data_IF_576377576032
#
_entry.id   IF_576377576032
#
_cell.length_a   1.000
_cell.length_b   1.000
_cell.length_c   1.000
_cell.angle_alpha   90.00
_cell.angle_beta   90.00
_cell.angle_gamma   90.00
#
_symmetry.space_group_name_H-M   'P 1'
#
loop_
_entity.id
_entity.type
_entity.pdbx_description
1 polymer ?
#
# COMPACT_ATOMS: atom_id res chain seq x y z
N UNK A 1 1.46 4.89 -4.98
CA UNK A 1 0.67 5.81 -3.84
C UNK A 1 1.81 6.77 -3.27
N UNK A 2 2.89 6.72 -3.84
CA UNK A 2 4.53 7.27 -3.85
C UNK A 2 4.86 7.67 -5.30
N UNK A 3 3.51 8.79 -5.78
CA UNK A 3 4.34 9.11 -6.98
C UNK A 3 3.67 10.65 -7.31
N UNK A 4 3.64 11.25 -8.32
CA UNK A 4 3.53 12.66 -8.59
C UNK A 4 1.97 12.71 -9.31
N UNK A 5 1.58 11.26 -10.29
CA UNK A 5 0.73 11.30 -10.87
C UNK A 5 -0.89 11.06 -10.33
N UNK A 6 -0.81 10.80 -9.05
CA UNK A 6 -2.08 10.11 -8.21
C UNK A 6 -2.57 11.29 -7.03
N UNK A 7 -1.27 11.81 -6.19
CA UNK A 7 -1.81 13.06 -5.73
C UNK A 7 -2.47 14.20 -6.65
N UNK A 8 -1.63 14.71 -7.45
CA UNK A 8 -2.36 15.38 -8.75
C UNK A 8 -3.89 15.13 -9.52
N UNK A 9 -4.00 13.26 -10.00
CA UNK A 9 -5.19 12.73 -9.95
C UNK A 9 -6.17 13.20 -9.51
N UNK A 10 -6.24 12.62 -7.91
CA UNK A 10 -7.32 13.08 -6.74
C UNK A 10 -7.60 14.29 -6.03
N UNK A 11 -6.52 15.41 -6.96
CA UNK A 11 -6.62 16.74 -6.47
C UNK A 11 -7.48 17.65 -7.56
N UNK A 12 -6.91 17.05 -9.12
CA UNK A 12 -7.34 17.56 -10.54
C UNK A 12 -8.71 17.21 -11.47
N UNK A 13 -9.32 15.82 -10.64
CA UNK A 13 -10.28 15.67 -11.26
C UNK A 13 -9.95 14.89 -12.87
N UNK A 14 -8.58 14.28 -12.65
CA UNK A 14 -8.50 13.83 -14.33
C UNK A 14 -8.96 12.57 -14.61
N UNK A 15 -9.11 12.23 -16.14
CA UNK A 15 -10.48 11.18 -15.84
C UNK A 15 -9.78 10.01 -16.27
N UNK A 16 -8.33 9.98 -16.25
CA UNK A 16 -7.43 8.24 -15.81
C UNK A 16 -6.47 8.61 -15.52
N UNK A 17 -5.94 7.32 -14.73
CA UNK A 17 -4.53 7.18 -14.31
C UNK A 17 -4.33 5.79 -14.30
N UNK A 18 -3.29 5.19 -14.64
CA UNK A 18 -2.82 3.69 -14.85
C UNK A 18 -2.45 3.47 -12.92
N UNK A 19 -1.86 4.45 -12.45
CA UNK A 19 -1.44 4.77 -11.07
C UNK A 19 -2.95 4.17 -10.47
N UNK A 20 -3.81 4.65 -10.69
CA UNK A 20 -4.87 4.40 -9.90
C UNK A 20 -5.94 2.93 -10.42
N UNK A 21 -5.46 2.84 -11.44
CA UNK A 21 -6.21 1.06 -11.79
C UNK A 21 -5.02 0.09 -11.36
N UNK A 22 -3.88 0.46 -11.49
CA UNK A 22 -3.33 -0.92 -10.86
C UNK A 22 -3.29 -1.09 -9.03
N UNK A 23 -3.80 0.04 -8.64
CA UNK A 23 -3.56 0.32 -6.87
C UNK A 23 -4.86 -0.25 -6.68
N UNK A 24 -6.17 -0.07 -7.26
CA UNK A 24 -7.31 -0.92 -6.88
C UNK A 24 -6.86 -1.97 -7.76
N UNK A 25 -6.71 -2.61 -7.97
CA UNK A 25 -6.56 -4.04 -9.17
C UNK A 25 -5.58 -5.05 -7.76
N UNK A 26 -4.55 -4.27 -6.78
CA UNK A 26 -3.85 -4.86 -5.63
C UNK A 26 -4.16 -4.80 -4.38
N UNK A 27 -5.47 -3.61 -4.01
CA UNK A 27 -6.01 -3.27 -2.81
C UNK A 27 -7.07 -3.57 -2.50
N UNK A 28 -7.93 -3.86 -1.24
CA UNK A 28 -9.33 -3.55 -1.56
C UNK A 28 -10.21 -2.54 -1.50
N UNK A 29 -11.26 -1.89 -1.41
CA UNK A 29 -11.99 -0.99 -2.19
C UNK A 29 -11.83 -0.06 -1.07
N UNK A 30 -11.37 -0.30 0.29
CA UNK A 30 -12.16 -0.06 1.63
C UNK A 30 -10.49 0.74 1.67
N UNK A 31 -8.78 -0.08 1.77
CA UNK A 31 -8.20 0.47 1.86
C UNK A 31 -7.20 1.42 0.86
N UNK A 32 -8.00 1.09 -0.38
CA UNK A 32 -7.81 2.49 -1.85
C UNK A 32 -8.40 3.42 -1.16
N UNK A 33 -9.50 3.60 -0.71
CA UNK A 33 -10.11 4.54 -0.28
C UNK A 33 -9.69 5.64 0.97
N UNK A 34 -9.34 4.59 1.65
CA UNK A 34 -8.43 5.20 3.12
C UNK A 34 -7.22 5.87 2.89
N UNK A 35 -6.31 5.44 1.78
CA UNK A 35 -5.13 5.57 1.63
C UNK A 35 -5.39 7.11 0.73
N UNK A 36 -6.22 7.09 -0.28
CA UNK A 36 -6.34 8.50 -1.05
C UNK A 36 -7.03 9.61 -0.91
N UNK A 37 -7.55 9.21 0.32
CA UNK A 37 -8.13 10.23 0.61
C UNK A 37 -7.10 11.01 1.95
N UNK A 38 -5.93 10.07 2.49
CA UNK A 38 -4.82 10.55 3.21
C UNK A 38 -3.86 11.37 2.30
N UNK A 39 -3.32 10.83 0.82
CA UNK A 39 -2.37 11.50 0.33
C UNK A 39 -3.38 12.42 -0.18
N UNK A 40 -5.04 13.06 -0.64
CA UNK A 40 -5.42 13.61 -1.00
C UNK A 40 -5.61 14.99 -0.43
N UNK A 41 -5.77 15.01 1.54
CA UNK A 41 -5.67 15.43 2.51
C UNK A 41 -3.95 16.15 2.65
N UNK A 42 -3.26 15.44 2.48
CA UNK A 42 -1.97 15.66 2.18
C UNK A 42 -1.11 17.01 1.13
N UNK A 43 -1.99 16.55 0.18
CA UNK A 43 -1.79 17.27 -1.15
C UNK A 43 -2.39 19.11 -1.14
N UNK A 44 -3.61 18.59 -0.57
CA UNK A 44 -4.40 20.15 -0.67
C UNK A 44 -4.29 20.82 0.39
N UNK A 45 -4.30 20.18 1.87
CA UNK A 45 -4.38 20.49 3.07
C UNK A 45 -3.09 20.85 3.65
N UNK A 46 -2.09 20.27 3.21
CA UNK A 46 -0.76 20.57 4.34
C UNK A 46 0.05 21.06 3.00
N UNK A 47 0.27 20.87 2.00
CA UNK A 47 1.06 21.22 0.73
C UNK A 47 2.02 20.14 0.66
N UNK A 48 1.84 19.22 0.10
CA UNK A 48 2.98 18.11 -0.08
C UNK A 48 2.63 16.53 -0.55
N UNK A 49 3.58 16.10 -0.93
CA UNK A 49 3.49 15.08 -1.35
C UNK A 49 4.42 14.39 -1.41
N UNK A 50 4.65 12.79 -1.59
CA UNK A 50 5.45 12.05 -1.24
C UNK A 50 6.31 11.37 -2.52
N UNK A 51 7.09 11.33 -3.24
CA UNK A 51 7.47 10.26 -4.45
C UNK A 51 8.77 9.52 -3.83
N UNK A 52 8.21 8.03 -4.33
CA UNK A 52 9.50 6.92 -4.12
C UNK A 52 10.39 7.29 -5.49
N UNK A 53 11.75 7.28 -5.20
CA UNK A 53 13.13 7.30 -5.93
C UNK A 53 13.22 6.16 -6.58
N UNK A 54 13.44 5.43 -5.49
CA UNK A 54 13.81 4.29 -5.26
C UNK A 54 13.48 3.20 -3.61
N UNK A 55 12.77 1.94 -4.28
CA UNK A 55 12.56 1.12 -3.25
C UNK A 55 13.80 -0.16 -3.47
N UNK A 56 14.06 -0.64 -2.14
CA UNK A 56 14.75 -2.34 -2.39
C UNK A 56 13.90 -2.71 -1.29
N UNK A 57 13.17 -4.25 -1.69
CA UNK A 57 12.56 -5.00 -0.47
C UNK A 57 13.94 -5.61 0.49
N UNK A 58 14.34 -5.75 1.04
CA UNK A 58 15.49 -6.24 1.98
C UNK A 58 14.75 -7.74 2.59
N UNK A 59 13.76 -7.72 2.85
CA UNK A 59 13.19 -9.19 3.49
C UNK A 59 11.39 -9.29 3.32
N UNK A 60 11.06 -9.94 3.02
CA UNK A 60 9.39 -10.52 3.47
C UNK A 60 9.37 -11.54 3.80
N UNK A 61 8.72 -11.75 5.16
CA UNK A 61 8.53 -12.84 6.00
C UNK A 61 6.71 -13.05 6.20
N UNK A 62 6.44 -14.07 6.11
CA UNK A 62 5.07 -14.49 6.62
C UNK A 62 5.20 -14.53 8.29
N UNK A 63 4.14 -13.67 8.79
CA UNK A 63 4.36 -13.70 10.90
C UNK A 63 3.02 -13.98 11.04
N UNK A 64 1.79 -14.09 10.45
CA UNK A 64 0.72 -15.12 10.39
C UNK A 64 -0.12 -15.66 9.22
N UNK A 65 -1.10 -16.36 9.93
CA UNK A 65 -2.16 -16.49 8.94
C UNK A 65 -3.21 -16.55 9.63
N UNK A 66 -4.37 -16.35 8.90
CA UNK A 66 -5.90 -16.46 9.62
C UNK A 66 -6.86 -16.81 8.59
N UNK A 67 -7.24 -17.87 8.80
CA UNK A 67 -8.22 -18.37 8.09
C UNK A 67 -9.85 -18.47 8.65
N UNK A 68 -10.79 -18.06 8.38
CA UNK A 68 -12.13 -17.70 8.44
C UNK A 68 -12.87 -18.09 7.84
N UNK A 69 -14.46 -19.10 8.02
CA UNK A 69 -14.94 -19.44 7.29
C UNK A 69 -16.38 -18.43 8.12
N UNK A 70 -16.89 -17.67 6.65
CA UNK A 70 -18.00 -16.58 6.70
C UNK A 70 -18.98 -16.72 6.27
N UNK A 71 -20.29 -16.12 6.22
CA UNK A 71 -21.02 -15.25 5.87
C UNK A 71 -20.74 -14.96 4.67
N UNK A 72 -21.36 -15.01 2.68
CA UNK A 72 -21.55 -13.95 2.21
C UNK A 72 -21.73 -12.23 2.29
N UNK A 73 -22.47 -12.09 3.16
CA UNK A 73 -22.49 -10.67 4.09
C UNK A 73 -21.66 -10.39 4.68
N UNK A 74 -20.48 -11.75 6.08
CA UNK A 74 -19.46 -11.15 6.73
C UNK A 74 -18.47 -11.05 5.80
N UNK A 75 -17.86 -11.47 4.59
CA UNK A 75 -17.56 -11.41 3.93
C UNK A 75 -16.76 -9.88 3.30
N UNK A 76 -18.60 -9.16 2.77
CA UNK A 76 -18.89 -8.38 1.82
C UNK A 76 -18.46 -7.01 2.81
N UNK A 77 -18.84 -7.30 4.14
CA UNK A 77 -18.63 -6.16 5.28
C UNK A 77 -17.14 -6.30 5.20
N UNK A 78 -16.46 -7.30 5.63
CA UNK A 78 -15.24 -6.90 5.92
C UNK A 78 -14.32 -6.34 4.47
N UNK A 79 -14.69 -6.98 3.88
CA UNK A 79 -14.16 -6.02 2.46
C UNK A 79 -14.18 -5.04 1.97
N UNK A 80 -15.12 -4.31 2.80
CA UNK A 80 -15.61 -2.71 2.66
C UNK A 80 -15.61 -1.84 4.14
N UNK A 81 -14.78 -2.75 4.61
CA UNK A 81 -14.59 -2.20 6.03
C UNK A 81 -15.60 -1.88 7.37
N UNK A 82 -16.62 -2.46 7.27
CA UNK A 82 -18.07 -2.39 7.56
C UNK A 82 -17.77 -2.75 9.18
N UNK A 83 -17.77 -4.20 9.54
CA UNK A 83 -17.56 -4.28 9.89
C UNK A 83 -16.70 -5.86 10.01
N UNK A 84 -16.06 -5.68 11.50
CA UNK A 84 -15.72 -6.90 11.56
C UNK A 84 -16.21 -8.10 12.13
N UNK A 85 -15.89 -8.99 11.64
CA UNK A 85 -16.71 -10.66 11.80
C UNK A 85 -16.46 -11.31 13.30
N UNK A 86 -18.11 -11.19 13.87
CA UNK A 86 -18.12 -11.69 15.55
C UNK A 86 -18.59 -12.91 15.32
N UNK A 87 -17.66 -13.91 15.41
CA UNK A 87 -18.19 -15.67 15.73
C UNK A 87 -18.06 -16.29 14.93
N UNK A 88 -18.57 -17.62 14.50
CA UNK A 88 -18.85 -18.72 14.02
C UNK A 88 -20.33 -18.63 13.78
N UNK A 89 -21.10 -18.57 12.08
CA UNK A 89 -22.28 -18.71 12.11
C UNK A 89 -22.20 -20.72 11.32
N UNK A 90 -23.89 -20.92 11.72
CA UNK A 90 -23.41 -22.12 10.74
C UNK A 90 -24.30 -22.26 9.30
N UNK A 91 -24.48 -20.60 8.89
CA UNK A 91 -24.33 -20.65 7.66
C UNK A 91 -23.31 -20.25 7.14
N UNK A 92 -22.62 -20.31 7.58
CA UNK A 92 -20.61 -20.12 6.71
C UNK A 92 -20.26 -20.77 5.62
N UNK A 93 -20.40 -20.61 4.38
CA UNK A 93 -20.13 -20.89 3.41
C UNK A 93 -19.05 -20.57 2.50
N UNK A 94 -18.40 -18.86 2.88
CA UNK A 94 -17.28 -18.80 2.01
C UNK A 94 -15.94 -19.34 3.41
N UNK A 95 -15.19 -19.60 2.63
CA UNK A 95 -13.73 -19.46 3.21
C UNK A 95 -12.56 -18.12 2.48
N UNK A 96 -12.20 -17.64 3.51
CA UNK A 96 -11.65 -16.68 3.55
C UNK A 96 -9.55 -16.73 4.64
N UNK A 97 -9.28 -16.19 3.56
CA UNK A 97 -7.56 -16.55 4.05
C UNK A 97 -7.07 -15.21 4.15
N UNK A 98 -6.60 -14.81 5.77
CA UNK A 98 -5.47 -13.17 5.73
C UNK A 98 -4.10 -13.99 5.72
N UNK A 99 -3.43 -13.56 4.96
CA UNK A 99 -1.87 -13.21 5.49
C UNK A 99 -1.11 -12.11 5.71
N UNK A 100 -0.72 -12.27 7.21
CA UNK A 100 0.00 -10.92 7.26
C UNK A 100 1.19 -11.29 7.26
N UNK A 101 1.72 -10.25 6.52
CA UNK A 101 3.32 -10.13 6.01
C UNK A 101 4.44 -9.00 6.43
N UNK A 102 5.58 -9.23 6.98
CA UNK A 102 6.33 -8.54 7.74
C UNK A 102 7.36 -8.13 6.47
N UNK A 103 7.36 -6.82 6.06
CA UNK A 103 8.36 -6.45 4.51
C UNK A 103 9.10 -5.24 5.39
N UNK A 104 10.79 -5.75 5.44
CA UNK A 104 11.62 -4.82 5.45
C UNK A 104 11.67 -4.15 4.06
N UNK A 105 11.86 -2.59 3.97
CA UNK A 105 12.50 -1.64 3.04
C UNK A 105 13.49 -0.71 3.01
N UNK A 106 14.18 -0.51 2.26
CA UNK A 106 15.21 0.60 2.30
C UNK A 106 14.57 1.56 0.80
N UNK A 107 13.73 2.86 1.23
CA UNK A 107 12.97 3.56 0.35
C UNK A 107 14.27 4.44 0.48
N UNK A 108 14.38 5.46 -1.14
CA UNK A 108 14.53 6.27 -1.13
C UNK A 108 13.45 7.69 -1.52
N UNK A 109 12.98 7.96 -1.18
CA UNK A 109 11.68 9.31 -1.06
C UNK A 109 12.57 10.96 -0.98
N UNK A 110 11.46 11.34 -1.55
CA UNK A 110 11.04 12.85 -1.69
C UNK A 110 10.17 13.11 -1.00
N UNK A 111 10.07 14.40 0.15
CA UNK A 111 9.17 14.87 0.42
C UNK A 111 8.08 16.69 -0.28
N UNK A 112 8.20 16.04 -1.40
CA UNK A 112 7.86 17.35 -2.19
C UNK A 112 6.85 18.27 -1.30
N UNK A 113 7.35 19.51 -1.15
CA UNK A 113 6.73 20.52 -0.64
C UNK A 113 6.06 21.61 -1.92
N UNK A 114 4.73 21.82 -1.84
CA UNK A 114 4.11 23.22 -2.78
C UNK A 114 4.90 24.30 -2.77
N UNK A 115 5.17 24.53 -1.22
CA UNK A 115 5.23 25.98 -0.98
C UNK A 115 6.79 26.43 -0.67
N UNK A 116 7.48 25.08 0.16
CA UNK A 116 8.51 25.15 0.46
C UNK A 116 9.80 24.11 -0.23
N UNK A 117 10.89 24.11 0.05
CA UNK A 117 12.16 23.02 -0.82
C UNK A 117 11.86 21.52 -0.59
N UNK A 118 12.06 21.08 -0.80
CA UNK A 118 12.19 19.69 -1.33
C UNK A 118 13.11 18.86 -0.38
N UNK A 119 12.29 17.83 0.56
CA UNK A 119 13.58 17.03 1.23
C UNK A 119 13.61 16.22 0.86
N UNK A 120 15.02 15.53 0.95
CA UNK A 120 15.23 13.85 0.17
C UNK A 120 15.83 13.37 1.77
N UNK A 121 15.02 12.23 1.81
CA UNK A 121 14.87 11.01 2.54
C UNK A 121 15.12 9.98 2.24
N UNK A 122 15.78 8.91 3.36
CA UNK A 122 16.15 7.40 3.13
C UNK A 122 15.36 6.82 4.18
N UNK A 123 14.64 6.24 4.02
CA UNK A 123 13.83 5.58 5.03
C UNK A 123 14.15 3.67 5.07
N UNK A 124 14.24 3.57 5.89
CA UNK A 124 14.47 1.86 6.67
C UNK A 124 12.81 1.47 7.22
N UNK A 125 12.18 0.77 6.35
CA UNK A 125 10.87 0.49 6.81
C UNK A 125 10.78 -0.73 7.36
N UNK A 126 9.91 -1.17 7.89
CA UNK A 126 9.52 -2.62 8.44
C UNK A 126 7.61 -2.29 8.41
N UNK A 127 7.53 -2.89 6.96
CA UNK A 127 5.65 -2.73 7.15
C UNK A 127 5.17 -4.10 7.80
N UNK A 128 3.80 -4.24 8.27
CA UNK A 128 3.15 -5.07 7.80
C UNK A 128 1.77 -4.73 7.23
N UNK A 129 2.07 -5.62 6.21
CA UNK A 129 1.12 -6.24 5.03
C UNK A 129 -0.23 -7.16 5.56
N UNK A 130 -1.39 -6.56 5.59
CA UNK A 130 -2.23 -7.46 5.27
C UNK A 130 -2.83 -7.81 3.90
N UNK A 131 -2.90 -9.12 3.75
CA UNK A 131 -3.31 -9.65 2.47
C UNK A 131 -4.53 -10.50 2.87
N UNK A 132 -5.87 -10.44 1.96
CA UNK A 132 -7.03 -11.09 2.19
C UNK A 132 -7.20 -11.54 0.62
N UNK A 133 -7.93 -12.58 0.94
CA UNK A 133 -8.56 -13.31 -0.45
C UNK A 133 -9.91 -14.47 0.34
N UNK A 134 -10.84 -14.55 -0.77
CA UNK A 134 -12.03 -15.57 -0.92
C UNK A 134 -11.06 -16.61 -1.88
N UNK A 135 -10.85 -18.07 -0.89
CA UNK A 135 -10.35 -19.42 -1.01
C UNK A 135 -11.30 -20.30 -1.24
N UNK A 136 -12.46 -20.08 -1.37
CA UNK A 136 -13.56 -21.15 -1.47
C UNK A 136 -13.53 -21.76 -2.52
N UNK A 137 -13.34 -20.95 -3.86
CA UNK A 137 -13.14 -22.11 -5.06
C UNK A 137 -11.71 -21.49 -5.80
N UNK A 138 -10.66 -22.52 -6.12
CA UNK A 138 -9.42 -21.56 -6.56
C UNK A 138 -9.57 -20.58 -7.68
N UNK A 139 -10.39 -21.02 -8.39
CA UNK A 139 -10.48 -19.65 -9.59
C UNK A 139 -11.08 -18.51 -9.11
N UNK A 140 -11.64 -18.33 -7.88
CA UNK A 140 -12.25 -16.94 -7.16
C UNK A 140 -10.82 -16.39 -6.43
N UNK A 141 -9.35 -16.87 -6.55
CA UNK A 141 -8.44 -16.35 -5.53
C UNK A 141 -7.97 -15.07 -6.04
N UNK A 142 -8.22 -14.03 -5.57
CA UNK A 142 -7.81 -12.70 -5.84
C UNK A 142 -7.10 -11.93 -4.84
N UNK A 143 -5.91 -11.38 -4.64
CA UNK A 143 -5.05 -11.70 -3.43
C UNK A 143 -4.79 -10.18 -3.38
N UNK A 144 -5.39 -9.65 -2.74
CA UNK A 144 -5.68 -7.55 -2.22
C UNK A 144 -5.07 -7.26 -1.18
N UNK A 145 -4.22 -5.96 -0.82
CA UNK A 145 -4.06 -5.90 0.11
C UNK A 145 -5.15 -5.44 0.81
N UNK A 146 -5.69 -5.81 2.20
CA UNK A 146 -6.30 -5.26 3.05
C UNK A 146 -5.91 -3.86 4.03
N UNK A 147 -5.02 -4.36 4.19
CA UNK A 147 -3.82 -2.82 5.10
C UNK A 147 -2.81 -3.50 5.05
N UNK A 148 -1.56 -2.11 4.96
CA UNK A 148 -0.48 -1.94 5.12
C UNK A 148 -0.02 -1.29 6.38
N UNK A 149 0.52 -1.14 7.39
CA UNK A 149 1.18 -0.10 8.31
C UNK A 149 2.37 0.17 9.22
N UNK A 150 3.17 1.05 9.11
CA UNK A 150 4.57 0.93 9.51
C UNK A 150 4.97 0.20 10.83
N UNK A 151 5.90 -0.67 11.12
CA UNK A 151 5.84 -1.44 12.36
C UNK A 151 7.13 -1.11 13.24
N UNK A 152 8.11 -0.80 12.53
CA UNK A 152 9.52 0.07 12.72
C UNK A 152 9.45 0.97 11.33
N UNK A 153 10.30 1.99 12.00
CA UNK A 153 10.89 3.01 10.97
C UNK A 153 12.11 3.88 11.63
N UNK A 154 13.20 3.77 10.28
CA UNK A 154 14.51 4.65 10.58
C UNK A 154 14.59 5.71 9.22
N UNK A 155 14.67 6.96 9.74
CA UNK A 155 14.64 7.99 8.81
C UNK A 155 16.25 9.05 8.45
N UNK A 156 16.92 8.51 7.61
CA UNK A 156 17.97 9.29 7.70
C UNK A 156 18.11 10.23 6.44
N UNK A 157 18.76 11.72 7.07
CA UNK A 157 18.35 12.77 5.98
C UNK A 157 19.46 12.34 4.33
N UNK A 158 19.31 12.80 3.71
CA UNK A 158 19.90 12.60 2.28
C UNK A 158 20.01 13.95 1.79
N UNK A 159 21.38 14.42 1.33
CA UNK A 159 21.49 14.99 0.15
C UNK A 159 21.03 15.11 -1.68
N UNK A 160 20.63 16.47 -1.80
CA UNK A 160 20.13 15.99 -3.21
C UNK A 160 21.12 15.07 -4.36
N UNK A 161 21.92 15.34 -3.87
CA UNK A 161 23.13 14.38 -5.33
C UNK A 161 23.41 12.80 -5.24
N UNK A 162 22.76 12.23 -4.63
CA UNK A 162 22.36 10.63 -4.48
C UNK A 162 21.75 9.92 -5.49
N UNK A 163 21.39 10.13 -6.49
CA UNK A 163 20.39 9.97 -7.26
C UNK A 163 20.98 9.44 -8.96
N UNK A 164 22.55 9.21 -8.96
CA UNK A 164 23.05 8.84 -9.91
C UNK A 164 24.42 7.77 -9.52
N UNK A 165 24.19 6.21 -10.01
CA UNK A 165 25.12 5.39 -9.58
C UNK A 165 24.47 4.34 -9.61
N UNK A 166 23.88 3.22 -10.90
CA UNK A 166 24.72 2.88 -11.66
C UNK A 166 24.00 2.49 -12.87
N UNK A 167 24.34 3.06 -14.24
CA UNK A 167 24.08 2.77 -15.43
C UNK A 167 25.54 2.67 -15.81
N UNK A 168 26.15 2.03 -16.67
CA UNK A 168 26.84 1.52 -17.78
C UNK A 168 28.32 1.42 -16.84
N UNK A 169 28.51 0.13 -16.95
CA UNK A 169 30.40 -0.26 -17.12
C UNK A 169 30.38 -1.61 -17.98
N UNK A 170 29.93 -0.99 -19.21
CA UNK A 170 29.78 -2.29 -20.63
C UNK A 170 31.55 -1.88 -20.58
N UNK A 171 32.21 -2.71 -20.17
CA UNK A 171 33.80 -3.47 -20.94
C UNK A 171 34.02 -4.75 -20.91
N UNK A 172 33.58 -6.04 -21.38
CA UNK A 172 34.40 -6.63 -21.86
C UNK A 172 33.80 -8.16 -22.68
#
# INVERSE_FOLDING_TARGET
MNSVEFPEFLAKKSNSSQVVENLKQYTTPAYYNQMALQVKKNYLHRNFYIECEAMKVEKAQLAQVVYRRLTVQEYEDLVEFKKQPTGTSCESTVEHLGLLVDVATVEDLKVVSLTDKTLYVQQQNVYRVVFESRVTDPEDVDWRIESMHIIEQKAIPRSEETSAGTADEKDK
#
